data_IF_942403505765
#
_entry.id   IF_942403505765
#
_cell.length_a   1.000
_cell.length_b   1.000
_cell.length_c   1.000
_cell.angle_alpha   90.00
_cell.angle_beta   90.00
_cell.angle_gamma   90.00
#
_symmetry.space_group_name_H-M   'P 1'
#
loop_
_entity.id
_entity.type
_entity.pdbx_description
1 polymer ?
#
# COMPACT_ATOMS: atom_id res chain seq x y z
N UNK A 1 13.90 -31.12 -11.72
CA UNK A 1 14.20 -30.14 -10.94
C UNK A 1 15.40 -29.85 -10.24
N UNK A 2 16.30 -29.05 -10.43
CA UNK A 2 17.75 -29.51 -9.08
C UNK A 2 18.16 -28.60 -8.28
N UNK A 3 18.44 -29.18 -7.61
CA UNK A 3 18.73 -28.31 -5.68
C UNK A 3 18.83 -26.49 -5.93
N UNK A 4 19.30 -26.60 -7.07
CA UNK A 4 19.55 -25.12 -7.03
C UNK A 4 18.64 -24.22 -7.37
N UNK A 5 17.38 -24.37 -8.12
CA UNK A 5 16.38 -24.46 -8.37
C UNK A 5 15.57 -23.96 -7.77
N UNK A 6 15.16 -25.06 -6.95
CA UNK A 6 14.42 -24.98 -5.61
C UNK A 6 14.83 -24.13 -4.62
N UNK A 7 15.96 -23.90 -4.20
CA UNK A 7 16.89 -22.58 -3.30
C UNK A 7 16.17 -21.23 -3.75
N UNK A 8 16.43 -21.23 -5.06
CA UNK A 8 16.23 -19.60 -5.71
C UNK A 8 14.66 -19.38 -5.98
N UNK A 9 13.63 -20.27 -5.86
CA UNK A 9 12.26 -20.60 -5.96
C UNK A 9 11.90 -20.05 -4.24
N UNK A 10 12.26 -20.89 -3.32
CA UNK A 10 11.99 -20.45 -1.95
C UNK A 10 12.58 -19.29 -1.72
N UNK A 11 13.91 -18.59 -2.16
CA UNK A 11 14.56 -17.37 -1.15
C UNK A 11 12.99 -16.29 -2.34
N UNK A 12 13.13 -16.67 -3.39
CA UNK A 12 12.41 -15.42 -3.76
C UNK A 12 10.92 -15.24 -3.65
N UNK A 13 10.42 -16.35 -3.04
CA UNK A 13 9.10 -16.57 -2.50
C UNK A 13 9.06 -15.66 -1.55
N UNK A 14 9.98 -15.95 -0.39
CA UNK A 14 10.23 -15.30 1.11
C UNK A 14 10.29 -13.85 0.95
N UNK A 15 11.56 -13.14 -0.16
CA UNK A 15 11.64 -11.97 -0.48
C UNK A 15 10.18 -11.18 -0.95
N UNK A 16 9.49 -11.82 -1.49
CA UNK A 16 8.36 -11.23 -2.06
C UNK A 16 7.29 -11.32 -1.43
N UNK A 17 7.78 -12.41 0.44
CA UNK A 17 5.99 -12.23 0.91
C UNK A 17 6.16 -11.15 2.06
N UNK A 18 7.90 -11.23 2.56
CA UNK A 18 7.95 -9.96 3.17
C UNK A 18 7.71 -8.68 2.81
N UNK A 19 8.44 -8.50 1.74
CA UNK A 19 8.06 -7.28 0.51
C UNK A 19 6.58 -6.84 0.32
N UNK A 20 5.79 -8.00 0.02
CA UNK A 20 4.17 -7.71 0.06
C UNK A 20 3.16 -7.47 1.86
N UNK A 21 3.99 -8.24 2.91
CA UNK A 21 3.39 -8.00 4.27
C UNK A 21 3.77 -6.55 4.37
N UNK A 22 4.44 -5.87 4.45
CA UNK A 22 4.93 -4.96 5.03
C UNK A 22 3.85 -3.85 5.00
N UNK A 23 3.01 -3.15 3.55
CA UNK A 23 2.01 -2.44 3.72
C UNK A 23 1.00 -2.80 4.23
N UNK A 24 0.79 -4.64 4.37
CA UNK A 24 -0.59 -4.99 4.99
C UNK A 24 -0.46 -5.01 6.75
N UNK A 25 0.84 -5.09 6.93
CA UNK A 25 1.08 -4.86 8.03
C UNK A 25 1.09 -3.76 8.56
N UNK A 26 1.12 -2.66 8.28
CA UNK A 26 0.91 -1.10 8.64
C UNK A 26 -0.44 -0.97 8.36
N UNK A 27 -1.17 -1.37 7.30
CA UNK A 27 -2.06 -1.20 7.61
C UNK A 27 -3.21 -2.04 8.75
N UNK A 28 -2.55 -2.72 8.55
CA UNK A 28 -2.88 -3.57 10.09
C UNK A 28 -3.01 -2.94 11.21
N UNK A 29 -2.16 -2.64 11.62
CA UNK A 29 -1.86 -1.70 13.05
C UNK A 29 -2.88 -0.23 13.06
N UNK A 30 -2.66 0.20 11.68
CA UNK A 30 -3.85 1.30 11.12
C UNK A 30 -5.18 0.99 12.26
N UNK A 31 -5.72 -0.53 11.29
CA UNK A 31 -7.15 -0.93 11.49
C UNK A 31 -7.05 -0.99 13.39
N UNK A 32 -6.07 -1.50 13.72
CA UNK A 32 -6.20 -2.14 15.45
C UNK A 32 -6.44 -0.87 16.29
N UNK A 33 -5.78 0.61 15.30
CA UNK A 33 -6.15 1.46 16.48
C UNK A 33 -7.34 2.11 16.49
N UNK A 34 -8.00 2.08 15.29
CA UNK A 34 -9.70 2.48 14.98
C UNK A 34 -10.21 1.76 15.61
N UNK A 35 -10.02 0.14 15.60
CA UNK A 35 -10.97 -0.69 16.41
C UNK A 35 -11.03 -0.44 17.94
N UNK A 36 -9.16 0.21 18.37
CA UNK A 36 -9.23 0.55 20.09
C UNK A 36 -10.02 1.94 20.12
N UNK A 37 -10.24 2.39 19.12
CA UNK A 37 -10.65 3.59 19.45
C UNK A 37 -12.31 3.73 19.31
N UNK A 38 -12.93 2.59 19.35
CA UNK A 38 -14.15 2.18 18.86
C UNK A 38 -14.95 2.36 17.23
N UNK A 39 -13.63 2.50 16.82
CA UNK A 39 -14.62 2.69 15.16
C UNK A 39 -13.83 1.67 13.89
N UNK A 40 -14.75 0.55 14.04
CA UNK A 40 -14.05 -0.38 13.29
C UNK A 40 -14.16 -0.21 11.87
N UNK A 41 -13.06 -0.53 11.10
CA UNK A 41 -12.97 0.03 9.61
C UNK A 41 -12.89 -1.47 8.92
N UNK A 42 -13.70 -1.52 7.68
CA UNK A 42 -13.65 -2.61 7.15
C UNK A 42 -13.43 -1.88 6.04
N UNK A 43 -13.02 -0.75 5.84
CA UNK A 43 -13.04 0.44 4.50
C UNK A 43 -11.34 0.31 4.33
N UNK A 44 -10.55 -0.18 5.08
CA UNK A 44 -9.10 -0.10 4.64
C UNK A 44 -8.70 -0.38 2.93
N UNK A 45 -9.04 -1.81 2.64
CA UNK A 45 -8.49 -1.57 1.07
C UNK A 45 -9.17 -0.63 0.02
N UNK A 46 -10.13 0.03 0.52
CA UNK A 46 -10.66 1.44 -0.45
C UNK A 46 -9.67 2.46 0.26
N UNK A 47 -9.26 2.68 1.24
CA UNK A 47 -8.19 3.70 1.46
C UNK A 47 -7.01 3.23 0.76
N UNK A 48 -6.24 2.41 1.26
CA UNK A 48 -4.79 1.75 0.51
C UNK A 48 -5.24 1.92 -0.70
N UNK A 49 -6.42 1.30 -1.93
CA UNK A 49 -6.40 1.98 -3.22
C UNK A 49 -6.98 3.32 -3.02
N UNK A 50 -7.13 4.59 -2.86
CA UNK A 50 -6.93 5.51 -3.15
C UNK A 50 -6.03 6.25 -2.57
N UNK A 51 -5.08 5.96 -1.42
CA UNK A 51 -4.11 6.43 -1.33
C UNK A 51 -2.63 5.46 -1.95
N UNK A 52 -2.80 4.58 -2.73
CA UNK A 52 -2.17 3.95 -3.90
C UNK A 52 -1.59 4.83 -5.28
N UNK A 53 -3.13 5.18 -5.66
CA UNK A 53 -3.80 5.69 -6.88
C UNK A 53 -3.11 7.49 -6.81
N UNK A 54 -3.08 7.81 -5.58
CA UNK A 54 -3.08 8.84 -5.62
C UNK A 54 -1.33 9.38 -5.31
N UNK A 55 -0.49 8.24 -5.15
CA UNK A 55 0.95 8.62 -4.77
C UNK A 55 1.20 7.81 -6.16
N UNK A 56 1.00 7.33 -6.96
CA UNK A 56 1.80 6.96 -8.36
C UNK A 56 1.26 8.19 -9.17
N UNK A 57 -0.12 8.48 -9.14
CA UNK A 57 -0.05 9.72 -9.52
C UNK A 57 0.52 10.71 -9.80
N UNK A 58 0.56 11.58 -8.42
CA UNK A 58 1.69 12.86 -7.96
C UNK A 58 2.86 12.09 -8.29
N UNK A 59 3.24 10.78 -8.02
CA UNK A 59 4.93 10.38 -8.98
C UNK A 59 5.27 10.38 -10.27
N UNK A 60 3.89 10.17 -10.83
CA UNK A 60 3.85 10.32 -12.40
C UNK A 60 4.01 12.13 -12.86
N UNK A 61 3.05 12.91 -12.42
CA UNK A 61 3.21 14.12 -13.02
C UNK A 61 4.64 14.64 -12.23
N UNK A 62 4.93 14.69 -10.84
CA UNK A 62 5.84 15.44 -10.41
C UNK A 62 6.98 14.90 -10.93
N UNK A 63 7.41 13.52 -11.28
CA UNK A 63 8.43 12.51 -11.51
C UNK A 63 9.53 12.58 -10.11
N UNK A 64 8.71 12.91 -8.81
CA UNK A 64 9.23 12.59 -7.28
C UNK A 64 8.59 11.72 -6.89
N UNK A 65 8.86 10.53 -6.64
CA UNK A 65 8.62 9.71 -5.72
C UNK A 65 8.10 9.83 -4.28
N UNK A 66 8.80 10.26 -3.59
CA UNK A 66 8.76 11.00 -2.19
C UNK A 66 7.40 12.32 -2.08
N UNK A 67 7.59 13.22 -3.44
CA UNK A 67 6.30 13.92 -2.92
C UNK A 67 5.08 13.05 -3.38
N UNK A 68 5.10 11.64 -4.44
CA UNK A 68 4.09 10.65 -4.35
C UNK A 68 3.81 10.21 -2.90
N UNK A 69 4.64 9.57 -2.12
CA UNK A 69 4.02 8.50 -1.30
C UNK A 69 3.69 9.67 -0.31
N UNK A 70 3.86 11.44 -0.37
CA UNK A 70 3.62 12.11 1.08
C UNK A 70 1.63 11.95 0.35
N UNK A 71 1.59 12.53 -1.15
CA UNK A 71 0.31 12.55 -1.08
C UNK A 71 -0.67 11.63 -0.93
N UNK A 72 -0.33 10.04 -1.23
CA UNK A 72 -0.48 8.76 -1.02
C UNK A 72 -1.35 8.81 0.33
N UNK A 73 -0.75 9.18 1.63
CA UNK A 73 -0.89 9.43 2.91
C UNK A 73 -2.06 10.09 3.31
N UNK A 74 -2.16 11.54 2.38
CA UNK A 74 -3.16 12.22 2.38
C UNK A 74 -4.27 11.95 1.93
N UNK A 75 -4.36 11.39 0.96
CA UNK A 75 -5.14 10.84 0.20
C UNK A 75 -6.10 9.83 1.08
N UNK A 76 -5.20 8.97 1.23
CA UNK A 76 -5.68 7.49 2.31
C UNK A 76 -6.69 8.29 3.63
N UNK A 77 -5.67 9.05 4.35
CA UNK A 77 -6.29 10.10 5.49
C UNK A 77 -7.45 10.82 5.21
N UNK A 78 -7.29 11.13 3.76
CA UNK A 78 -8.86 11.97 3.77
C UNK A 78 -10.10 11.64 3.41
N UNK A 79 -10.41 9.88 2.99
CA UNK A 79 -10.70 8.90 2.80
C UNK A 79 -11.00 7.84 4.28
N UNK A 80 -9.78 8.07 4.93
CA UNK A 80 -10.37 7.74 6.43
C UNK A 80 -11.39 9.14 7.32
N UNK A 81 -10.83 10.15 6.98
CA UNK A 81 -11.67 11.06 8.06
C UNK A 81 -13.47 11.40 7.44
N UNK A 82 -13.23 10.91 6.14
CA UNK A 82 -15.14 10.56 5.50
C UNK A 82 -15.49 9.69 6.50
N UNK A 83 -14.57 8.32 6.52
CA UNK A 83 -15.10 7.30 7.30
C UNK A 83 -15.77 7.85 8.82
N UNK A 84 -14.75 8.46 9.20
CA UNK A 84 -14.65 8.86 10.71
C UNK A 84 -16.11 9.93 10.88
N UNK A 85 -15.85 10.58 10.12
CA UNK A 85 -17.30 11.55 10.26
C UNK A 85 -18.46 10.73 9.85
N UNK A 86 -18.66 9.63 9.11
CA UNK A 86 -19.52 8.86 8.80
C UNK A 86 -20.25 8.42 10.30
N UNK A 87 -19.20 7.79 10.39
CA UNK A 87 -19.53 6.72 11.75
C UNK A 87 -18.78 7.40 12.96
N UNK A 88 -19.02 8.54 13.49
CA UNK A 88 -18.66 9.16 15.01
C UNK A 88 -19.90 10.04 14.59
N UNK A 89 -19.96 11.28 13.69
CA UNK A 89 -21.11 12.34 13.81
C UNK A 89 -22.01 12.15 13.45
N UNK A 90 -22.20 11.05 12.62
CA UNK A 90 -23.48 10.45 11.57
C UNK A 90 -24.19 9.14 12.42
N UNK A 91 -23.39 8.40 13.21
CA UNK A 91 -23.63 7.30 13.91
C UNK A 91 -24.27 6.16 12.77
N UNK A 92 -23.45 5.82 11.50
CA UNK A 92 -23.92 5.58 10.74
C UNK A 92 -23.67 3.75 10.96
N UNK A 93 -24.00 2.79 10.33
CA UNK A 93 -23.09 1.86 10.46
C UNK A 93 -21.62 1.42 9.78
N UNK A 94 -20.63 1.32 10.70
CA UNK A 94 -19.54 1.52 10.01
C UNK A 94 -19.34 0.38 8.91
N UNK A 95 -19.60 -0.91 9.04
CA UNK A 95 -19.47 -2.05 8.55
C UNK A 95 -20.34 -1.64 7.03
N UNK A 96 -21.42 -0.84 6.83
CA UNK A 96 -21.69 -0.36 5.53
C UNK A 96 -21.16 0.73 4.73
N UNK A 97 -20.35 1.67 5.97
CA UNK A 97 -19.75 2.89 5.41
C UNK A 97 -18.13 1.99 4.86
N UNK A 98 -17.75 1.35 5.95
CA UNK A 98 -16.34 0.78 4.91
C UNK A 98 -16.25 0.13 3.62
N UNK A 99 -17.83 -1.15 3.63
CA UNK A 99 -18.27 -2.08 2.54
C UNK A 99 -18.14 -0.52 1.30
N UNK A 100 -18.98 0.62 1.36
CA UNK A 100 -19.36 1.46 0.72
C UNK A 100 -17.58 1.98 -0.21
N UNK A 101 -16.92 2.49 0.98
CA UNK A 101 -15.34 3.02 0.68
C UNK A 101 -14.80 1.99 -0.20
N UNK A 102 -14.79 0.76 0.65
CA UNK A 102 -14.34 -0.25 -0.62
C UNK A 102 -15.07 -0.63 -1.93
N UNK A 103 -16.03 -0.24 -2.01
CA UNK A 103 -16.61 -0.48 -3.62
C UNK A 103 -16.40 1.02 -4.24
N UNK A 104 -16.66 1.91 -3.81
CA UNK A 104 -16.22 3.15 -4.70
C UNK A 104 -14.98 3.55 -4.96
N UNK A 105 -14.23 2.98 -3.98
CA UNK A 105 -12.19 3.06 -4.10
C UNK A 105 -11.96 2.15 -5.13
N UNK A 106 -12.57 0.78 -5.15
CA UNK A 106 -12.37 0.48 -6.66
C UNK A 106 -12.82 0.49 -7.65
N UNK A 107 -14.32 0.83 -7.78
CA UNK A 107 -14.97 1.57 -9.43
C UNK A 107 -14.00 2.76 -9.43
N UNK A 108 -13.59 4.04 -8.60
CA UNK A 108 -13.35 5.00 -8.85
C UNK A 108 -11.42 5.15 -9.26
N UNK A 109 -10.78 4.27 -9.04
CA UNK A 109 -9.32 3.95 -8.95
C UNK A 109 -9.39 3.48 -9.64
N UNK A 110 -10.00 2.47 -10.35
CA UNK A 110 -10.24 1.79 -11.91
C UNK A 110 -10.46 2.54 -13.25
N UNK A 111 -11.47 3.31 -12.68
CA UNK A 111 -12.22 4.39 -13.71
C UNK A 111 -10.91 5.21 -13.59
N UNK A 112 -10.39 6.01 -12.96
CA UNK A 112 -9.17 7.26 -13.60
C UNK A 112 -7.96 6.78 -13.78
N UNK A 113 -7.85 5.47 -13.95
CA UNK A 113 -6.32 4.72 -14.14
C UNK A 113 -6.70 4.61 -15.85
N UNK A 114 -8.02 4.11 -16.34
CA UNK A 114 -7.87 4.13 -17.61
C UNK A 114 -8.55 5.47 -17.94
N UNK A 115 -9.01 6.09 -17.36
CA UNK A 115 -9.18 7.94 -17.91
C UNK A 115 -7.57 8.80 -18.16
N UNK A 116 -6.71 8.19 -16.95
CA UNK A 116 -5.79 8.83 -17.10
C UNK A 116 -4.37 8.09 -17.89
N UNK A 117 -4.30 7.19 -18.20
CA UNK A 117 -3.22 6.16 -18.31
C UNK A 117 -3.81 5.52 -19.40
N UNK A 118 -4.79 5.48 -20.04
CA UNK A 118 -5.74 4.82 -21.06
C UNK A 118 -5.40 3.00 -20.85
N UNK A 119 -4.97 2.62 -19.54
CA UNK A 119 -5.12 1.10 -18.98
C UNK A 119 -5.72 1.06 -17.91
N UNK A 120 -6.69 -0.13 -17.69
CA UNK A 120 -7.40 -0.87 -16.58
C UNK A 120 -6.30 -1.48 -15.59
N UNK A 121 -6.21 -0.71 -14.68
CA UNK A 121 -5.71 -1.76 -12.92
C UNK A 121 -3.92 -1.14 -13.51
N UNK A 122 -3.30 -0.46 -14.35
CA UNK A 122 -2.05 -0.24 -14.94
C UNK A 122 -1.49 0.81 -14.52
N UNK A 123 -0.42 2.20 -14.65
CA UNK A 123 -0.21 2.93 -14.68
C UNK A 123 1.61 2.97 -15.79
N UNK A 124 1.27 3.85 -16.27
CA UNK A 124 2.92 4.11 -16.84
C UNK A 124 4.14 3.82 -15.61
N UNK A 125 5.29 3.76 -16.34
CA UNK A 125 6.25 3.57 -15.31
C UNK A 125 6.41 4.38 -14.16
N UNK A 126 6.54 4.70 -13.32
CA UNK A 126 6.85 6.04 -12.17
C UNK A 126 8.36 5.89 -11.52
N UNK A 127 8.95 6.87 -11.33
CA UNK A 127 9.82 7.35 -10.54
C UNK A 127 9.90 6.05 -9.39
N UNK A 128 10.85 5.19 -9.20
CA UNK A 128 10.04 4.16 -7.53
C UNK A 128 11.28 5.16 -6.50
N UNK A 129 11.17 5.15 -5.42
CA UNK A 129 12.12 4.85 -3.95
C UNK A 129 13.28 4.57 -4.37
N UNK A 130 14.21 5.22 -4.31
CA UNK A 130 15.43 4.73 -3.76
C UNK A 130 15.73 3.51 -3.26
N UNK A 131 16.19 2.22 -3.24
CA UNK A 131 16.52 1.17 -2.44
C UNK A 131 17.59 1.94 -1.47
N UNK A 132 17.62 1.28 -0.46
CA UNK A 132 18.36 1.24 0.76
C UNK A 132 19.05 -0.19 1.32
N UNK A 133 19.75 -0.23 1.15
CA UNK A 133 20.38 -1.36 1.51
C UNK A 133 20.91 -1.08 2.90
N UNK A 134 21.00 -2.02 4.18
CA UNK A 134 21.80 -2.28 5.36
C UNK A 134 22.87 -2.48 5.16
N UNK A 135 24.14 -2.17 5.53
CA UNK A 135 25.71 -2.82 4.96
C UNK A 135 25.78 -3.77 5.40
N UNK A 136 25.67 -3.93 6.86
CA UNK A 136 25.40 -5.54 7.88
C UNK A 136 24.80 -6.74 7.47
N UNK A 137 23.59 -6.33 6.57
CA UNK A 137 22.06 -7.43 6.26
C UNK A 137 22.69 -8.00 5.39
N UNK A 138 23.61 -7.45 4.14
CA UNK A 138 24.11 -7.50 3.29
C UNK A 138 24.75 -9.43 3.43
N UNK A 139 25.58 -9.50 3.59
CA UNK A 139 26.89 -10.67 3.84
C UNK A 139 26.07 -11.55 4.61
N UNK A 140 24.67 -11.67 4.83
CA UNK A 140 24.27 -12.80 5.51
C UNK A 140 23.39 -13.57 4.13
N UNK A 141 24.03 -15.20 4.17
CA UNK A 141 23.46 -16.08 3.26
C UNK A 141 21.93 -15.80 3.87
N UNK A 142 21.09 -15.96 2.57
CA UNK A 142 19.54 -15.61 2.46
C UNK A 142 19.08 -14.68 2.88
N UNK A 143 19.28 -14.17 3.94
CA UNK A 143 18.99 -13.09 5.07
C UNK A 143 19.09 -11.92 3.85
N UNK A 144 20.38 -11.58 4.02
CA UNK A 144 20.59 -11.06 2.83
C UNK A 144 19.52 -10.31 1.81
N UNK A 145 19.36 -11.61 1.05
CA UNK A 145 18.78 -11.87 -0.33
C UNK A 145 17.24 -11.19 0.27
N UNK A 146 16.64 -11.18 1.04
CA UNK A 146 15.27 -10.82 1.73
C UNK A 146 15.19 -9.45 2.38
N UNK A 147 16.20 -9.02 2.70
CA UNK A 147 16.27 -7.95 3.54
C UNK A 147 17.34 -7.17 3.51
N UNK A 148 18.08 -6.94 2.34
CA UNK A 148 19.73 -6.77 1.97
C UNK A 148 19.41 -5.75 0.83
N UNK A 149 17.77 -5.44 0.11
CA UNK A 149 17.67 -4.00 -0.93
C UNK A 149 15.94 -3.99 -0.53
N UNK A 150 16.00 -2.84 0.20
CA UNK A 150 14.71 -2.67 0.07
C UNK A 150 13.98 -1.17 0.07
N UNK A 151 12.99 -0.85 0.14
CA UNK A 151 12.83 1.16 0.18
C UNK A 151 12.26 1.64 1.28
N UNK A 152 12.97 2.64 1.70
CA UNK A 152 12.81 3.38 3.10
C UNK A 152 11.20 2.63 3.87
N UNK A 153 9.77 3.20 2.98
CA UNK A 153 8.59 2.60 4.01
C UNK A 153 8.71 1.26 3.74
N UNK A 154 9.25 0.34 3.68
CA UNK A 154 8.95 -0.93 3.97
C UNK A 154 10.37 -1.46 5.00
N UNK A 155 10.88 -0.58 5.48
CA UNK A 155 12.69 -0.93 6.48
C UNK A 155 12.57 0.60 6.76
#
# INVERSE_FOLDING_TARGET
MDLSMIKVVITSLLASTVYLAAPLILTAIGGVYSERSGVVNIGLEGMMLCGSFAAVLFSYLTGNPWFGFWMGAVAGGLVAAIHAVVSIRYRANQTVSGVAINILATALTGFLLRAIFNRAGQTERVAKLANWTIPFLREIPVIGQVFGRNTPPVY
#
